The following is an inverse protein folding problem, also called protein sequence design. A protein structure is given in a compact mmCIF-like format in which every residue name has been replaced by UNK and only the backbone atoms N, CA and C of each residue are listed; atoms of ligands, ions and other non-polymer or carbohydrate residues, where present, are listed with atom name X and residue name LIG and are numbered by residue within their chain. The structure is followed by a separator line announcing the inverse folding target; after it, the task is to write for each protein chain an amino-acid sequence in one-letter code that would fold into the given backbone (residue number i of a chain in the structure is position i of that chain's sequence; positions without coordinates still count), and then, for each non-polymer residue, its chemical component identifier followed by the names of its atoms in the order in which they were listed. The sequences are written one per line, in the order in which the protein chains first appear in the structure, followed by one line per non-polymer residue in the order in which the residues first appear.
data_IF_531056631812
#
_entry.id   IF_531056631812
#
_cell.length_a   1.000
_cell.length_b   1.000
_cell.length_c   1.000
_cell.angle_alpha   90.00
_cell.angle_beta   90.00
_cell.angle_gamma   90.00
#
_symmetry.space_group_name_H-M   'P 1'
#
loop_
_entity.id
_entity.type
_entity.pdbx_description
1 polymer ?
#
# COMPACT_ATOMS: atom_id res chain seq x y z
N UNK A 1 -30.50 16.28 -47.64
CA UNK A 1 -29.21 15.07 -47.04
C UNK A 1 -28.01 15.70 -45.88
N UNK A 2 -28.61 15.87 -44.44
CA UNK A 2 -27.98 15.93 -43.50
C UNK A 2 -28.36 15.48 -42.16
N UNK A 3 -28.81 14.02 -42.35
CA UNK A 3 -28.66 12.66 -41.25
C UNK A 3 -28.09 12.16 -40.85
N UNK A 4 -27.01 11.75 -41.65
CA UNK A 4 -25.77 10.30 -41.12
C UNK A 4 -24.69 11.34 -39.87
N UNK A 5 -24.60 12.60 -39.67
CA UNK A 5 -23.57 13.60 -38.33
C UNK A 5 -24.50 13.06 -37.17
N UNK A 6 -25.51 13.27 -37.08
CA UNK A 6 -26.88 13.94 -36.32
C UNK A 6 -26.91 12.12 -35.13
N UNK A 7 -27.15 11.84 -36.16
CA UNK A 7 -27.25 9.97 -35.59
C UNK A 7 -25.70 9.40 -35.20
N UNK A 8 -24.81 9.54 -35.57
CA UNK A 8 -23.68 9.77 -35.33
C UNK A 8 -23.30 10.09 -33.91
N UNK A 9 -23.66 11.29 -33.48
CA UNK A 9 -23.35 11.95 -32.44
C UNK A 9 -23.92 11.87 -31.31
N UNK A 10 -25.40 11.37 -31.44
CA UNK A 10 -25.80 10.69 -30.76
C UNK A 10 -26.12 9.15 -29.71
N UNK A 11 -25.36 8.24 -30.58
CA UNK A 11 -24.97 7.21 -30.19
C UNK A 11 -23.40 7.35 -29.48
N UNK A 12 -22.72 7.93 -30.16
CA UNK A 12 -21.35 8.60 -29.33
C UNK A 12 -21.81 8.81 -28.10
N UNK A 13 -22.68 9.69 -27.70
CA UNK A 13 -22.78 10.54 -26.44
C UNK A 13 -23.92 9.37 -25.69
N UNK A 14 -24.61 8.71 -26.01
CA UNK A 14 -25.42 7.44 -25.78
C UNK A 14 -24.16 6.26 -24.90
N UNK A 15 -23.24 6.02 -25.66
CA UNK A 15 -22.23 5.46 -25.30
C UNK A 15 -21.40 5.83 -24.12
N UNK A 16 -20.67 6.94 -24.24
CA UNK A 16 -20.72 7.63 -23.28
C UNK A 16 -21.31 7.88 -22.20
N UNK A 17 -22.20 8.18 -21.78
CA UNK A 17 -23.52 8.23 -20.64
C UNK A 17 -22.98 6.65 -19.98
N UNK A 18 -23.28 5.94 -21.03
CA UNK A 18 -23.59 4.58 -20.47
C UNK A 18 -22.05 4.22 -19.83
N UNK A 19 -21.19 4.63 -20.67
CA UNK A 19 -19.82 4.25 -19.37
C UNK A 19 -19.56 4.87 -18.54
N UNK A 20 -20.08 6.64 -18.18
CA UNK A 20 -19.92 6.93 -17.19
C UNK A 20 -20.53 6.42 -15.90
N UNK A 21 -22.26 5.89 -16.39
CA UNK A 21 -23.24 5.66 -15.51
C UNK A 21 -22.05 3.48 -14.76
N UNK A 22 -21.95 2.92 -15.57
CA UNK A 22 -21.30 2.00 -15.72
C UNK A 22 -19.53 2.48 -14.35
N UNK A 23 -18.98 3.50 -14.80
CA UNK A 23 -18.17 3.69 -14.20
C UNK A 23 -18.47 4.74 -12.35
N UNK A 24 -19.47 4.86 -12.58
CA UNK A 24 -19.78 5.38 -11.34
C UNK A 24 -20.47 4.24 -10.70
N UNK A 25 -21.32 3.21 -10.98
CA UNK A 25 -21.44 1.93 -10.22
C UNK A 25 -20.46 1.14 -10.19
N UNK A 26 -19.05 1.14 -10.63
CA UNK A 26 -18.09 0.48 -10.09
C UNK A 26 -17.54 1.06 -9.34
N UNK A 27 -17.76 2.36 -8.95
CA UNK A 27 -16.96 3.20 -8.01
C UNK A 27 -17.81 2.85 -6.57
N UNK A 28 -19.03 2.66 -7.00
CA UNK A 28 -20.19 2.99 -5.31
C UNK A 28 -19.55 1.23 -4.97
N UNK A 29 -19.73 0.18 -5.68
CA UNK A 29 -19.33 -1.09 -5.55
C UNK A 29 -17.94 -1.07 -5.01
N UNK A 30 -16.84 -0.57 -5.73
CA UNK A 30 -15.87 -0.15 -4.49
C UNK A 30 -15.83 0.15 -3.44
N UNK A 31 -16.81 1.25 -3.14
CA UNK A 31 -17.04 2.11 -1.57
C UNK A 31 -17.21 0.77 -0.48
N UNK A 32 -18.46 0.52 -1.01
CA UNK A 32 -19.27 -0.48 -0.19
C UNK A 32 -17.93 -2.22 -0.24
N UNK A 33 -17.35 -2.50 -0.67
CA UNK A 33 -16.32 -3.43 -0.46
C UNK A 33 -15.12 -3.10 0.25
N UNK A 34 -14.95 -1.93 0.17
CA UNK A 34 -14.26 -0.95 1.21
C UNK A 34 -14.42 -1.52 2.68
N UNK A 35 -15.62 -0.79 2.82
CA UNK A 35 -16.13 -0.72 4.12
C UNK A 35 -16.18 -2.54 4.55
N UNK A 36 -16.55 -3.50 3.51
CA UNK A 36 -16.56 -4.73 3.61
C UNK A 36 -15.37 -5.22 4.11
N UNK A 37 -14.56 -5.29 3.57
CA UNK A 37 -13.13 -5.55 4.24
C UNK A 37 -12.30 -4.86 5.54
N UNK A 38 -13.26 -3.82 5.45
CA UNK A 38 -12.44 -3.08 6.74
C UNK A 38 -11.16 -2.44 6.40
N UNK A 39 -11.18 -2.12 5.15
CA UNK A 39 -9.65 -1.21 4.92
C UNK A 39 -9.44 0.23 5.50
N UNK A 40 -10.00 0.50 6.01
CA UNK A 40 -10.39 1.68 6.79
C UNK A 40 -9.77 1.88 8.46
N UNK A 41 -9.96 0.33 8.45
CA UNK A 41 -9.09 0.04 9.94
C UNK A 41 -7.43 0.41 10.34
N UNK A 42 -7.31 0.21 8.71
CA UNK A 42 -5.67 0.40 8.99
C UNK A 42 -5.73 1.61 8.05
N UNK A 43 -6.05 1.36 6.61
CA UNK A 43 -5.39 2.67 6.06
C UNK A 43 -6.41 4.11 5.79
N UNK A 44 -6.20 5.25 5.47
CA UNK A 44 -6.35 6.07 5.23
C UNK A 44 -7.10 6.21 4.19
N UNK A 45 -7.99 6.12 3.78
CA UNK A 45 -8.94 6.46 2.66
C UNK A 45 -9.59 7.94 2.13
N UNK A 46 -9.90 8.10 0.66
CA UNK A 46 -10.72 9.25 0.54
C UNK A 46 -12.02 9.26 0.94
N UNK A 47 -12.38 10.53 1.14
CA UNK A 47 -13.61 10.75 1.48
C UNK A 47 -14.04 10.00 2.99
N UNK A 48 -13.43 9.42 3.58
CA UNK A 48 -13.47 8.53 4.83
C UNK A 48 -12.50 9.02 5.91
N UNK A 49 -13.05 9.39 6.88
CA UNK A 49 -12.45 9.21 8.25
C UNK A 49 -11.75 7.96 8.20
N UNK A 50 -10.65 7.69 8.61
CA UNK A 50 -9.91 6.66 9.07
C UNK A 50 -10.80 6.59 10.41
N UNK A 51 -10.77 5.27 10.84
CA UNK A 51 -11.42 5.16 11.98
C UNK A 51 -10.75 5.50 13.31
N UNK A 52 -10.99 6.64 13.85
CA UNK A 52 -9.96 7.47 14.87
C UNK A 52 -10.33 6.94 16.00
N UNK A 53 -11.27 6.16 16.00
CA UNK A 53 -12.13 5.85 17.82
C UNK A 53 -11.97 4.00 17.66
N UNK A 54 -11.33 3.33 16.86
CA UNK A 54 -11.76 1.98 16.60
C UNK A 54 -10.67 1.24 15.52
N UNK A 55 -9.75 1.92 15.17
CA UNK A 55 -9.23 1.61 13.61
C UNK A 55 -8.02 0.75 14.58
N UNK A 56 -6.73 -0.20 13.68
CA UNK A 56 -5.95 -0.93 14.29
C UNK A 56 -4.72 -0.29 14.40
N UNK A 57 -4.18 0.70 13.57
CA UNK A 57 -3.38 1.87 13.84
C UNK A 57 -3.73 2.50 14.70
N UNK A 58 -4.96 3.61 14.94
CA UNK A 58 -5.20 4.47 15.75
C UNK A 58 -4.93 3.91 17.36
N UNK A 59 -5.72 2.63 17.50
CA UNK A 59 -5.60 2.27 18.93
C UNK A 59 -4.43 1.88 19.32
N UNK A 60 -3.43 1.09 18.25
CA UNK A 60 -2.35 0.92 18.36
C UNK A 60 -1.27 2.04 18.88
N UNK A 61 -1.15 3.58 18.35
CA UNK A 61 -0.29 4.48 18.35
C UNK A 61 -1.23 5.13 20.12
N UNK A 62 -2.58 4.50 20.27
CA UNK A 62 -3.04 5.77 21.31
C UNK A 62 -3.17 4.72 23.00
N UNK A 63 -2.70 2.93 22.69
CA UNK A 63 -1.78 2.72 23.64
C UNK A 63 -0.38 2.39 23.80
N UNK A 64 0.34 3.60 22.66
CA UNK A 64 2.03 3.78 23.05
C UNK A 64 1.63 5.06 23.54
N UNK A 65 0.90 6.03 23.18
CA UNK A 65 1.03 7.23 24.10
C UNK A 65 0.47 7.02 25.29
N UNK A 66 -0.25 6.42 25.81
CA UNK A 66 -0.86 6.28 27.28
C UNK A 66 -0.36 5.46 27.86
N UNK A 67 0.84 4.12 27.24
CA UNK A 67 1.97 3.86 28.01
C UNK A 67 3.04 5.00 28.47
N UNK A 68 3.23 5.52 27.35
CA UNK A 68 4.24 7.01 27.78
C UNK A 68 4.23 7.63 29.16
N UNK A 69 2.79 7.38 29.83
CA UNK A 69 2.64 8.41 31.10
C UNK A 69 2.34 7.37 32.79
N UNK A 70 2.60 6.43 32.67
CA UNK A 70 2.59 5.50 33.61
C UNK A 70 3.90 4.66 34.23
N UNK A 71 3.77 4.96 35.25
CA UNK A 71 4.89 3.89 36.35
C UNK A 71 4.77 2.51 36.57
N UNK A 72 5.06 1.85 35.67
CA UNK A 72 4.80 0.28 35.34
C UNK A 72 5.63 -0.37 34.25
N UNK A 73 5.28 -1.67 33.95
CA UNK A 73 6.06 -2.50 33.36
C UNK A 73 4.80 -1.93 32.01
N UNK A 74 5.47 -1.83 30.65
CA UNK A 74 4.62 -0.80 29.60
C UNK A 74 4.44 -2.19 29.18
N UNK A 75 3.42 -2.47 28.20
CA UNK A 75 3.28 -2.98 27.08
C UNK A 75 3.82 -2.16 25.95
N UNK A 76 4.84 -2.82 25.11
CA UNK A 76 5.60 -2.54 24.68
C UNK A 76 4.91 -2.77 22.98
N UNK A 77 3.65 -1.27 22.30
CA UNK A 77 3.40 -1.92 21.39
C UNK A 77 4.38 -1.26 20.43
N UNK A 78 5.15 -1.76 19.26
CA UNK A 78 6.09 -1.49 18.60
C UNK A 78 5.48 -1.45 17.02
N UNK A 79 4.51 -2.18 17.02
CA UNK A 79 3.92 -2.69 15.60
C UNK A 79 2.62 -2.13 15.46
N UNK A 80 2.06 -2.18 13.99
CA UNK A 80 0.90 -1.53 13.70
C UNK A 80 0.85 -0.08 13.97
N UNK A 81 1.59 0.79 13.98
CA UNK A 81 1.79 1.96 14.18
C UNK A 81 1.87 3.10 13.40
N UNK A 82 2.00 2.33 12.01
CA UNK A 82 1.70 3.10 10.95
C UNK A 82 1.28 2.42 9.50
N UNK A 83 0.45 2.75 8.23
CA UNK A 83 0.54 2.30 6.96
C UNK A 83 0.68 3.40 5.81
N UNK A 84 0.79 2.79 4.80
CA UNK A 84 0.41 3.55 3.24
C UNK A 84 -1.06 4.14 3.45
N UNK A 85 -0.91 5.16 3.26
CA UNK A 85 -2.06 6.43 2.62
C UNK A 85 -2.67 5.92 1.53
N UNK A 86 -3.81 5.38 1.72
CA UNK A 86 -4.36 5.59 -0.14
C UNK A 86 -5.20 6.52 -0.61
N UNK A 87 -4.93 7.40 0.17
CA UNK A 87 -5.71 9.12 -0.12
C UNK A 87 -5.55 9.73 -1.81
N UNK A 88 -4.77 8.98 -2.23
CA UNK A 88 -3.82 9.74 -3.79
C UNK A 88 -3.24 8.52 -4.43
N UNK A 89 -3.58 6.79 -4.12
CA UNK A 89 -2.53 6.16 -4.74
C UNK A 89 -2.59 5.65 -5.97
N UNK A 90 -4.12 5.68 -6.56
CA UNK A 90 -4.14 5.63 -7.84
C UNK A 90 -3.16 6.60 -9.04
N UNK A 91 -2.72 7.61 -8.23
CA UNK A 91 -2.08 9.28 -8.37
C UNK A 91 -0.38 8.92 -9.11
N UNK A 92 -0.16 7.58 -8.35
CA UNK A 92 1.19 7.13 -8.31
C UNK A 92 1.50 5.52 -8.67
N UNK A 93 0.72 4.38 -8.49
CA UNK A 93 0.66 3.49 -8.76
C UNK A 93 -0.47 2.80 -10.19
N UNK A 94 -0.11 2.13 -10.37
CA UNK A 94 -0.70 1.59 -11.92
C UNK A 94 -2.37 0.65 -11.63
N UNK A 95 -2.73 1.14 -12.22
CA UNK A 95 -4.48 0.92 -11.90
C UNK A 95 -4.63 -0.80 -11.54
N UNK A 96 -3.90 -1.24 -12.62
CA UNK A 96 -3.61 -3.33 -12.87
C UNK A 96 -3.11 -4.00 -11.71
N UNK A 97 -1.86 -3.01 -11.45
CA UNK A 97 -1.03 -3.18 -10.13
C UNK A 97 -1.88 -3.30 -9.23
N UNK A 98 -2.34 -2.44 -8.65
CA UNK A 98 -3.03 -2.45 -7.69
C UNK A 98 -4.77 -3.22 -7.45
N UNK A 99 -5.16 -3.69 -8.79
CA UNK A 99 -5.92 -5.00 -8.68
C UNK A 99 -5.34 -5.80 -8.47
N UNK A 100 -4.24 -6.50 -8.81
CA UNK A 100 -3.23 -7.89 -8.65
C UNK A 100 -2.98 -7.62 -7.18
N UNK A 101 -2.53 -6.93 -6.47
CA UNK A 101 -1.57 -6.69 -5.59
C UNK A 101 -2.80 -7.05 -4.26
N UNK A 102 -4.31 -6.25 -4.77
CA UNK A 102 -5.72 -6.60 -3.90
C UNK A 102 -5.76 -7.91 -3.67
N UNK A 103 -5.56 -8.85 -4.80
CA UNK A 103 -5.89 -10.71 -5.15
C UNK A 103 -4.40 -11.08 -4.25
N UNK A 104 -3.10 -10.60 -4.29
CA UNK A 104 -2.29 -11.27 -3.71
C UNK A 104 -1.44 -10.42 -3.10
N UNK A 105 -1.62 -9.52 -1.85
CA UNK A 105 -0.97 -8.71 -1.43
C UNK A 105 0.30 -9.75 -0.54
N UNK A 106 1.46 -8.56 -0.82
CA UNK A 106 2.92 -9.41 -0.56
C UNK A 106 4.09 -8.12 -0.21
N UNK A 107 5.20 -8.92 0.73
CA UNK A 107 5.93 -7.22 1.29
C UNK A 107 6.72 -6.27 0.18
N UNK A 108 6.65 -5.26 0.38
CA UNK A 108 6.95 -4.51 -0.45
C UNK A 108 7.76 -3.51 -0.13
N UNK A 109 7.58 -3.64 2.02
CA UNK A 109 8.46 -2.80 2.51
C UNK A 109 8.82 -3.51 3.55
N UNK A 110 10.57 -3.71 3.03
CA UNK A 110 11.47 -3.96 3.78
C UNK A 110 11.62 -3.54 5.42
N UNK A 111 11.34 -2.40 5.38
CA UNK A 111 11.12 -1.97 7.56
C UNK A 111 10.40 -2.30 8.02
N UNK A 112 8.67 -2.18 7.10
CA UNK A 112 7.62 -2.38 8.24
C UNK A 112 7.20 -4.15 8.33
N UNK A 113 6.92 -4.53 9.24
CA UNK A 113 6.76 -5.82 9.44
C UNK A 113 5.11 -6.01 9.46
N UNK A 114 4.83 -5.14 9.38
CA UNK A 114 3.31 -5.12 8.92
C UNK A 114 2.72 -5.49 7.65
N UNK A 115 2.66 -6.44 7.45
CA UNK A 115 1.98 -7.23 5.98
C UNK A 115 0.78 -7.28 5.63
N UNK A 116 0.50 -6.37 4.68
CA UNK A 116 -1.16 -6.75 4.29
C UNK A 116 -1.55 -8.02 4.47
N UNK A 117 -3.12 -8.05 4.87
CA UNK A 117 -3.37 -9.57 5.61
C UNK A 117 -4.03 -10.02 3.71
N UNK A 118 -4.00 -11.22 3.86
CA UNK A 118 -4.60 -11.99 2.50
C UNK A 118 -5.76 -11.72 2.87
N UNK A 119 -7.07 -11.22 2.17
CA UNK A 119 -8.46 -11.40 2.43
C UNK A 119 -9.07 -11.62 1.14
N UNK A 120 -9.80 -12.27 1.61
CA UNK A 120 -10.87 -13.14 -0.16
C UNK A 120 -11.79 -11.95 -0.92
N UNK A 121 -10.36 -10.89 -1.33
CA UNK A 121 -11.03 -10.42 -2.64
C UNK A 121 -11.19 -10.93 -3.33
N UNK A 122 -12.46 -11.11 -4.20
CA UNK A 122 -12.26 -11.33 -5.29
C UNK A 122 -11.89 -10.55 -6.92
N UNK A 123 -11.18 -11.16 -7.47
CA UNK A 123 -10.95 -9.89 -9.16
C UNK A 123 -11.64 -8.86 -9.31
N UNK A 124 -13.32 -9.14 -8.94
CA UNK A 124 -14.42 -8.13 -9.11
C UNK A 124 -14.16 -7.09 -8.15
N UNK A 125 -14.27 -7.02 -7.00
CA UNK A 125 -14.01 -6.40 -5.84
C UNK A 125 -12.89 -5.85 -5.71
N UNK A 126 -11.53 -6.20 -6.43
CA UNK A 126 -10.55 -5.48 -6.42
C UNK A 126 -10.55 -4.47 -7.44
N UNK A 127 -11.36 -4.48 -8.74
CA UNK A 127 -11.26 -3.70 -9.87
C UNK A 127 -12.10 -2.53 -9.40
N UNK A 128 -13.55 -3.13 -8.11
CA UNK A 128 -14.15 -1.79 -8.25
C UNK A 128 -13.98 -1.01 -6.95
N UNK A 129 -12.52 -1.67 -6.44
CA UNK A 129 -12.13 -0.71 -4.88
C UNK A 129 -11.17 0.04 -5.70
N UNK A 130 -10.50 -0.17 -7.20
CA UNK A 130 -9.75 0.21 -7.40
C UNK A 130 -10.64 1.63 -8.60
N UNK A 131 -11.14 1.05 -8.94
CA UNK A 131 -12.36 2.48 -9.51
C UNK A 131 -13.04 3.74 -8.51
N UNK A 132 -13.37 3.00 -7.16
CA UNK A 132 -13.39 3.71 -6.34
C UNK A 132 -12.28 4.64 -5.97
N UNK A 133 -10.99 3.79 -5.78
CA UNK A 133 -10.05 4.97 -5.74
C UNK A 133 -9.66 5.95 -6.78
N UNK A 134 -9.73 5.70 -7.83
CA UNK A 134 -9.44 6.28 -8.82
C UNK A 134 -10.49 7.45 -9.54
N UNK A 135 -11.81 7.03 -8.90
CA UNK A 135 -12.69 8.45 -8.80
C UNK A 135 -12.37 9.64 -8.09
N UNK A 136 -12.17 9.10 -6.74
CA UNK A 136 -11.62 10.09 -6.03
C UNK A 136 -10.53 10.98 -5.88
N UNK A 137 -9.47 9.91 -6.25
CA UNK A 137 -8.00 10.49 -6.32
C UNK A 137 -7.74 11.16 -7.73
N UNK A 138 -8.20 10.26 -8.74
CA UNK A 138 -7.67 10.49 -9.93
C UNK A 138 -6.91 9.85 -10.53
N UNK A 139 -6.15 9.82 -11.43
CA UNK A 139 -4.65 9.85 -12.08
C UNK A 139 -3.67 11.16 -12.26
N UNK A 140 -2.96 10.51 -11.80
CA UNK A 140 -1.89 11.58 -12.60
C UNK A 140 -0.94 11.45 -13.54
N UNK A 141 -0.93 12.11 -14.47
CA UNK A 141 -0.33 11.77 -15.97
C UNK A 141 0.85 12.51 -16.26
N UNK A 142 2.14 12.03 -15.96
CA UNK A 142 3.35 12.52 -15.96
C UNK A 142 3.70 13.16 -17.62
N UNK A 143 4.58 13.85 -17.87
CA UNK A 143 4.75 14.61 -19.11
C UNK A 143 5.56 13.23 -19.59
N UNK A 144 5.66 12.89 -21.04
CA UNK A 144 6.74 11.97 -21.32
C UNK A 144 8.17 12.43 -21.13
N UNK A 145 8.86 11.53 -20.72
CA UNK A 145 10.24 11.42 -20.68
C UNK A 145 10.81 10.26 -22.14
N UNK A 146 12.56 10.71 -21.51
CA UNK A 146 13.30 10.36 -22.53
C UNK A 146 13.16 8.36 -21.60
N UNK A 147 13.46 7.73 -23.25
CA UNK A 147 12.85 6.42 -22.72
C UNK A 147 13.99 6.00 -22.35
N UNK A 148 13.70 5.11 -21.07
CA UNK A 148 14.69 4.42 -20.59
C UNK A 148 16.32 3.95 -21.09
N UNK A 149 17.30 4.03 -20.59
CA UNK A 149 18.77 3.72 -21.63
C UNK A 149 19.62 3.26 -20.63
N UNK A 150 20.07 2.21 -20.91
CA UNK A 150 21.24 1.53 -20.08
C UNK A 150 22.50 2.41 -19.90
N UNK A 151 23.07 3.20 -20.94
CA UNK A 151 23.71 4.32 -20.41
C UNK A 151 24.24 5.22 -19.44
N UNK A 152 22.70 5.01 -18.26
CA UNK A 152 22.48 6.09 -17.43
C UNK A 152 22.36 5.30 -16.50
N UNK A 153 22.31 3.97 -16.36
CA UNK A 153 22.28 3.05 -15.35
C UNK A 153 23.52 3.00 -14.13
N UNK A 154 24.88 3.29 -15.02
CA UNK A 154 25.82 3.62 -13.88
C UNK A 154 25.69 4.77 -13.15
N UNK A 155 25.37 5.80 -13.53
CA UNK A 155 25.29 6.98 -13.09
C UNK A 155 24.25 6.71 -11.85
N UNK A 156 22.94 6.48 -12.29
CA UNK A 156 21.90 5.94 -11.33
C UNK A 156 22.33 5.00 -10.33
N UNK A 157 22.85 4.66 -10.33
CA UNK A 157 23.43 3.68 -9.33
C UNK A 157 24.57 4.55 -8.67
N UNK A 158 25.26 5.40 -9.05
CA UNK A 158 25.95 5.90 -8.01
C UNK A 158 25.28 7.28 -7.47
N UNK A 159 24.21 8.25 -8.19
CA UNK A 159 23.50 9.09 -7.22
C UNK A 159 22.49 8.41 -6.07
N UNK A 160 21.93 7.16 -6.67
CA UNK A 160 21.01 6.36 -5.68
C UNK A 160 22.06 5.44 -4.51
N UNK A 161 23.49 5.87 -4.49
CA UNK A 161 24.21 5.43 -3.84
C UNK A 161 24.60 6.40 -2.25
N UNK A 162 24.55 7.42 -3.25
CA UNK A 162 25.22 9.13 -2.71
C UNK A 162 23.99 9.65 -2.53
N UNK A 163 23.50 9.53 -3.22
CA UNK A 163 22.22 10.86 -2.70
C UNK A 163 20.95 10.69 -1.89
N UNK A 164 21.56 9.61 -0.71
CA UNK A 164 20.96 9.43 0.45
C UNK A 164 19.85 8.56 0.16
N UNK A 165 19.31 8.15 -0.81
CA UNK A 165 18.01 7.38 -1.17
C UNK A 165 18.26 5.91 -0.68
N UNK A 166 19.49 5.11 -1.00
CA UNK A 166 19.28 3.81 -0.05
C UNK A 166 19.76 4.05 1.24
N UNK A 167 19.55 5.05 1.91
CA UNK A 167 18.79 5.27 3.57
C UNK A 167 17.83 5.11 3.75
N UNK A 168 16.31 4.77 3.23
CA UNK A 168 15.53 4.58 2.95
C UNK A 168 14.95 3.56 2.24
N UNK A 169 15.62 3.49 0.94
CA UNK A 169 14.91 2.37 -0.04
C UNK A 169 15.71 1.11 -0.11
N UNK A 170 15.42 -0.15 -0.02
CA UNK A 170 16.14 -0.93 -0.80
C UNK A 170 15.73 -1.73 -2.26
N UNK A 171 16.92 -1.65 -2.87
CA UNK A 171 17.01 -1.76 -4.37
C UNK A 171 17.55 -3.74 -4.44
N UNK A 172 16.20 -3.90 -3.89
CA UNK A 172 15.96 -5.92 -4.23
C UNK A 172 17.16 -6.73 -2.99
N UNK A 173 17.18 -7.30 -3.45
CA UNK A 173 18.67 -7.95 -2.29
C UNK A 173 20.35 -7.55 -2.63
N UNK A 174 20.55 -6.48 -3.51
CA UNK A 174 21.97 -5.89 -3.75
C UNK A 174 22.43 -5.02 -2.36
N UNK A 175 23.48 -5.16 -2.09
CA UNK A 175 24.10 -5.00 -0.85
C UNK A 175 23.83 -3.81 -0.79
N UNK A 176 24.03 -2.70 0.06
CA UNK A 176 23.46 -1.72 0.61
C UNK A 176 24.37 -0.58 0.72
N UNK A 177 24.83 0.15 0.12
CA UNK A 177 26.28 0.87 0.07
C UNK A 177 26.29 1.27 1.19
N UNK A 178 25.55 1.76 2.43
CA UNK A 178 25.75 1.92 3.59
C UNK A 178 24.55 1.29 4.50
N UNK A 179 24.49 1.18 5.76
CA UNK A 179 23.59 0.97 6.66
C UNK A 179 23.24 2.54 7.47
N UNK A 180 21.65 3.08 8.05
CA UNK A 180 22.01 3.60 8.73
C UNK A 180 21.62 3.03 10.11
N UNK A 181 22.22 3.77 11.17
CA UNK A 181 21.75 3.38 12.57
C UNK A 181 20.38 3.52 13.16
N UNK A 182 19.69 2.12 13.36
CA UNK A 182 17.97 2.57 13.85
C UNK A 182 18.15 3.86 14.71
N UNK A 183 18.54 4.94 15.52
CA UNK A 183 18.11 5.95 15.54
C UNK A 183 18.24 7.00 14.80
N UNK A 184 18.70 6.57 13.18
CA UNK A 184 18.35 8.07 12.00
C UNK A 184 17.46 7.37 12.10
N UNK A 185 16.87 6.07 11.76
CA UNK A 185 15.63 5.46 10.77
C UNK A 185 14.46 6.02 11.93
N UNK A 186 14.92 5.85 13.19
CA UNK A 186 13.40 6.19 13.96
C UNK A 186 13.07 7.97 13.41
N UNK A 187 14.06 8.90 13.59
CA UNK A 187 14.09 9.98 13.35
C UNK A 187 13.76 10.15 12.03
N UNK A 188 13.49 9.62 11.08
CA UNK A 188 12.81 9.72 9.74
C UNK A 188 11.32 9.46 9.56
N UNK A 189 10.99 9.02 10.84
CA UNK A 189 9.91 8.53 11.01
C UNK A 189 9.19 7.26 9.85
N UNK A 190 7.99 7.41 9.40
CA UNK A 190 7.17 7.06 8.14
C UNK A 190 8.18 6.91 6.95
N UNK A 191 8.45 7.81 6.71
CA UNK A 191 9.44 8.21 5.51
C UNK A 191 10.42 7.06 5.61
N UNK A 192 10.75 6.60 6.33
CA UNK A 192 11.93 5.30 6.34
C UNK A 192 10.75 4.19 6.49
N UNK A 193 10.04 4.29 7.04
CA UNK A 193 9.26 2.54 7.60
C UNK A 193 8.52 2.43 6.16
N UNK A 194 8.02 3.21 5.29
CA UNK A 194 7.09 3.50 4.17
C UNK A 194 7.86 3.02 3.06
N UNK A 195 8.69 3.42 3.18
CA UNK A 195 9.59 3.54 2.11
C UNK A 195 9.95 1.91 1.30
N UNK A 196 9.59 1.89 0.06
CA UNK A 196 9.40 0.08 -0.72
C UNK A 196 10.90 0.21 -0.94
N UNK A 197 10.64 -1.35 -0.87
CA UNK A 197 11.73 -1.82 -2.14
C UNK A 197 11.78 -1.69 -3.49
N UNK A 198 12.44 -1.04 -4.16
CA UNK A 198 12.46 -0.39 -5.23
C UNK A 198 12.46 -1.66 -6.62
N UNK A 199 12.65 -3.04 -6.02
CA UNK A 199 12.94 -3.97 -6.76
C UNK A 199 11.32 -4.12 -7.81
N UNK A 200 10.33 -4.20 -6.99
CA UNK A 200 8.95 -3.96 -7.10
C UNK A 200 8.98 -2.34 -8.02
N UNK A 201 9.72 -1.68 -8.44
CA UNK A 201 9.13 -0.12 -9.21
C UNK A 201 8.40 -0.19 -10.23
N UNK A 202 9.41 -1.39 -11.10
CA UNK A 202 8.97 -1.69 -12.78
C UNK A 202 7.59 -2.37 -12.92
N UNK A 203 6.83 -2.79 -11.87
CA UNK A 203 5.46 -3.53 -12.53
C UNK A 203 4.21 -2.68 -11.87
N UNK A 204 4.96 -1.56 -10.78
CA UNK A 204 3.86 -0.60 -10.34
C UNK A 204 3.84 0.71 -10.58
N UNK A 205 4.91 1.48 -11.57
CA UNK A 205 4.45 3.11 -11.78
C UNK A 205 5.31 2.56 -12.87
N UNK A 206 4.31 3.47 -13.84
CA UNK A 206 5.03 4.23 -15.04
C UNK A 206 6.33 4.95 -15.13
N UNK A 207 6.89 4.81 -16.32
CA UNK A 207 8.45 5.18 -16.22
C UNK A 207 8.42 6.67 -15.75
N UNK A 208 7.27 7.51 -16.40
CA UNK A 208 7.41 8.72 -16.53
C UNK A 208 6.74 9.45 -15.17
N UNK A 209 5.62 8.85 -14.39
CA UNK A 209 4.95 9.24 -13.26
C UNK A 209 6.45 8.69 -12.23
N UNK A 210 7.21 7.72 -12.23
CA UNK A 210 8.56 7.64 -11.60
C UNK A 210 9.62 9.05 -11.80
N UNK A 211 9.57 9.34 -12.66
CA UNK A 211 10.60 10.53 -13.09
C UNK A 211 9.69 11.84 -12.14
N UNK A 212 8.59 12.04 -12.45
CA UNK A 212 8.04 12.80 -11.56
C UNK A 212 8.28 12.78 -10.09
N UNK A 213 8.02 11.51 -9.84
CA UNK A 213 8.01 11.06 -8.49
C UNK A 213 9.52 11.49 -7.79
N UNK A 214 10.78 11.04 -8.89
CA UNK A 214 11.71 11.16 -8.18
C UNK A 214 12.16 12.67 -8.12
N UNK A 215 11.71 13.43 -8.65
CA UNK A 215 12.05 14.72 -8.85
C UNK A 215 11.37 15.56 -8.02
N UNK A 216 9.61 15.45 -7.82
CA UNK A 216 8.69 16.12 -6.58
C UNK A 216 7.84 15.61 -6.32
N UNK A 217 8.33 14.17 -5.43
CA UNK A 217 7.11 13.24 -5.25
C UNK A 217 5.40 14.28 -4.77
N UNK A 218 6.01 15.55 -4.07
CA UNK A 218 4.75 16.11 -3.62
C UNK A 218 3.88 16.82 -4.77
N UNK A 219 4.41 16.95 -6.30
CA UNK A 219 3.57 17.18 -7.05
C UNK A 219 2.89 16.39 -7.75
N UNK A 220 3.01 15.25 -7.45
CA UNK A 220 2.29 13.86 -7.91
C UNK A 220 1.21 13.24 -6.60
N UNK A 221 2.15 13.33 -5.15
CA UNK A 221 0.69 13.30 -4.31
C UNK A 221 1.59 14.01 -2.94
N UNK A 222 0.56 15.31 -3.06
CA UNK A 222 0.85 16.02 -1.92
C UNK A 222 0.91 15.53 -0.05
N UNK A 223 0.52 14.40 -0.14
CA UNK A 223 0.85 13.55 1.00
C UNK A 223 2.45 12.73 1.25
N UNK A 224 2.71 13.32 0.33
CA UNK A 224 4.47 12.15 -0.16
C UNK A 224 5.30 12.52 1.39
N UNK A 225 5.64 11.07 1.86
CA UNK A 225 6.65 11.76 2.88
C UNK A 225 8.18 11.38 2.78
N UNK A 226 8.16 11.11 0.63
CA UNK A 226 9.34 10.91 0.29
C UNK A 226 9.42 12.64 0.32
N UNK A 227 10.82 13.40 0.65
CA UNK A 227 11.32 14.79 0.74
C UNK A 227 11.48 14.59 -1.06
N UNK A 228 11.42 16.04 -1.87
CA UNK A 228 12.33 16.06 -2.90
C UNK A 228 13.97 15.88 -2.43
N UNK A 229 14.58 15.15 -3.75
CA UNK A 229 16.02 14.92 -3.36
C UNK A 229 16.37 16.25 -3.78
N UNK A 230 17.52 17.15 -3.40
CA UNK A 230 18.68 18.23 -4.18
C UNK A 230 19.42 17.30 -5.17
N UNK A 231 19.15 17.26 -6.32
CA UNK A 231 19.80 16.52 -7.33
C UNK A 231 19.68 16.70 -8.71
N UNK A 232 20.02 16.40 -10.05
CA UNK A 232 20.35 17.90 -10.97
C UNK A 232 18.96 17.11 -11.97
N UNK A 233 17.70 17.50 -12.56
CA UNK A 233 17.43 16.81 -13.87
C UNK A 233 17.89 15.16 -14.09
N UNK A 234 19.19 15.34 -14.85
CA UNK A 234 19.96 14.12 -15.66
C UNK A 234 20.07 13.19 -14.47
N UNK A 235 20.25 13.71 -13.08
CA UNK A 235 20.43 12.89 -12.09
C UNK A 235 19.47 12.00 -11.95
N UNK A 236 18.42 12.49 -11.31
CA UNK A 236 16.94 11.92 -11.79
C UNK A 236 16.93 10.92 -12.53
N UNK A 237 16.93 11.43 -13.30
CA UNK A 237 16.53 10.74 -15.06
C UNK A 237 17.75 9.30 -14.96
N UNK A 238 18.89 9.42 -14.40
CA UNK A 238 19.91 8.33 -14.50
C UNK A 238 19.73 7.48 -13.29
N UNK A 239 18.79 8.14 -12.00
CA UNK A 239 18.00 7.69 -10.76
C UNK A 239 17.16 6.51 -11.38
N UNK A 240 16.18 7.02 -12.22
CA UNK A 240 15.06 6.12 -12.90
C UNK A 240 15.25 5.10 -13.74
N UNK A 241 16.24 5.40 -14.42
CA UNK A 241 16.89 4.38 -15.29
C UNK A 241 17.67 3.06 -14.47
N UNK A 242 18.09 2.70 -13.57
CA UNK A 242 18.92 2.61 -12.92
C UNK A 242 17.73 1.72 -11.86
N UNK A 243 16.75 2.01 -11.46
CA UNK A 243 15.36 1.24 -10.91
C UNK A 243 14.89 0.58 -12.37
N UNK A 244 14.75 1.33 -13.13
CA UNK A 244 13.86 0.11 -14.14
C UNK A 244 15.03 -0.67 -15.09
N UNK A 245 16.33 -0.61 -15.31
CA UNK A 245 17.29 -1.84 -15.97
C UNK A 245 18.29 -2.23 -15.17
N UNK A 246 18.37 -1.62 -13.96
CA UNK A 246 19.13 -2.44 -12.76
C UNK A 246 19.29 -3.60 -12.48
N UNK A 247 20.11 -4.52 -12.17
CA UNK A 247 20.07 -5.87 -11.51
C UNK A 247 19.58 -5.47 -9.67
N UNK A 248 18.44 -5.57 -9.49
CA UNK A 248 18.00 -5.20 -7.77
C UNK A 248 18.63 -7.14 -7.08
N UNK A 249 20.04 -7.74 -7.47
CA UNK A 249 19.88 -8.85 -7.13
C UNK A 249 19.44 -9.96 -7.29
N UNK A 250 20.16 -11.11 -7.02
CA UNK A 250 19.66 -12.43 -6.86
C UNK A 250 18.54 -12.37 -6.13
N UNK A 251 17.37 -12.95 -6.33
CA UNK A 251 15.91 -13.72 -5.33
C UNK A 251 16.41 -14.20 -4.25
N UNK A 252 16.50 -14.14 -3.28
CA UNK A 252 16.59 -14.99 -2.04
C UNK A 252 15.48 -15.89 -1.92
N UNK A 253 15.69 -17.16 -1.58
CA UNK A 253 14.38 -18.00 -1.52
C UNK A 253 13.56 -17.09 -0.33
N UNK A 254 12.12 -17.30 -0.02
CA UNK A 254 11.54 -17.14 0.35
C UNK A 254 11.96 -18.07 1.92
N UNK A 255 12.19 -17.47 3.53
CA UNK A 255 12.08 -18.12 4.80
C UNK A 255 10.98 -18.88 4.77
N UNK A 256 11.42 -20.84 5.30
CA UNK A 256 10.71 -21.44 5.29
C UNK A 256 9.45 -21.30 5.89
N UNK A 257 8.08 -20.63 5.63
CA UNK A 257 7.18 -20.51 5.96
C UNK A 257 6.50 -21.47 6.84
N UNK A 258 6.58 -21.64 8.04
CA UNK A 258 5.79 -22.83 8.73
C UNK A 258 4.81 -22.88 7.97
N UNK A 259 4.84 -23.90 7.54
CA UNK A 259 3.43 -24.77 6.94
C UNK A 259 2.48 -24.64 7.83
N UNK A 260 1.25 -24.70 7.08
CA UNK A 260 -0.21 -24.63 7.91
C UNK A 260 -0.08 -26.41 8.61
N UNK A 261 0.52 -27.31 7.57
CA UNK A 261 0.64 -28.43 7.72
C UNK A 261 1.74 -28.52 9.21
N UNK A 262 2.59 -27.73 9.62
CA UNK A 262 3.32 -28.01 11.02
C UNK A 262 2.07 -27.52 12.15
N UNK A 263 1.25 -26.51 11.96
CA UNK A 263 0.24 -25.77 12.78
C UNK A 263 -0.94 -26.69 13.16
N UNK A 264 -0.92 -28.16 13.86
CA UNK A 264 -2.17 -29.23 13.94
C UNK A 264 -3.33 -28.17 14.37
N UNK A 265 -4.38 -28.39 13.38
CA UNK A 265 -5.35 -27.34 13.60
C UNK A 265 -6.08 -28.02 15.29
N UNK A 266 -6.78 -27.08 15.87
CA UNK A 266 -7.36 -27.37 16.77
C UNK A 266 -8.50 -28.81 16.27
N UNK A 267 -8.78 -29.68 16.63
CA UNK A 267 -10.33 -30.50 16.52
C UNK A 267 -11.26 -29.92 16.78
N UNK A 268 -11.38 -28.87 17.86
CA UNK A 268 -12.73 -28.23 18.43
C UNK A 268 -12.77 -27.11 18.14
N UNK A 269 -14.03 -26.36 18.33
CA UNK A 269 -13.42 -24.51 18.35
C UNK A 269 -13.00 -23.83 19.11
N UNK A 270 -12.44 -22.73 19.09
CA UNK A 270 -11.55 -22.03 20.54
C UNK A 270 -12.73 -21.22 20.78
N UNK A 271 -12.57 -21.56 21.87
CA UNK A 271 -13.92 -20.26 22.26
C UNK A 271 -13.23 -19.06 23.01
N UNK A 272 -13.51 -17.89 22.80
CA UNK A 272 -13.59 -16.66 22.48
C UNK A 272 -12.68 -16.18 23.97
N UNK A 273 -12.62 -16.99 25.00
CA UNK A 273 -11.68 -17.00 26.50
C UNK A 273 -10.46 -16.87 26.72
N UNK A 274 -10.47 -18.27 25.41
CA UNK A 274 -9.26 -18.97 25.11
C UNK A 274 -8.51 -17.74 24.32
N UNK A 275 -8.94 -17.33 23.58
CA UNK A 275 -8.51 -16.54 22.67
C UNK A 275 -8.23 -14.90 23.44
N UNK A 276 -8.98 -14.46 24.47
CA UNK A 276 -8.91 -13.27 25.33
C UNK A 276 -7.28 -13.73 26.02
N UNK A 277 -7.19 -15.41 26.39
CA UNK A 277 -6.10 -15.31 27.64
C UNK A 277 -5.05 -15.90 26.84
N UNK A 278 -4.59 -15.52 25.61
CA UNK A 278 -3.33 -15.17 24.79
C UNK A 278 -3.07 -13.80 24.78
N UNK A 279 -3.95 -13.05 24.23
CA UNK A 279 -3.82 -11.86 23.61
C UNK A 279 -4.30 -10.80 25.40
N UNK A 280 -4.33 -10.89 26.31
CA UNK A 280 -4.77 -10.12 27.19
C UNK A 280 -5.55 -9.35 27.28
N UNK A 281 -5.70 -8.19 28.04
CA UNK A 281 -6.64 -7.28 27.72
C UNK A 281 -6.55 -6.29 26.56
N UNK A 282 -5.61 -6.38 26.02
CA UNK A 282 -4.80 -5.56 25.16
C UNK A 282 -5.47 -5.77 23.67
N UNK A 283 -5.81 -6.98 23.17
CA UNK A 283 -6.21 -6.70 21.99
C UNK A 283 -7.90 -7.71 21.50
N UNK A 284 -8.37 -7.46 22.54
CA UNK A 284 -9.67 -7.43 22.57
C UNK A 284 -10.61 -7.46 21.16
N UNK A 285 -10.38 -5.38 20.87
CA UNK A 285 -11.45 -5.67 20.12
C UNK A 285 -11.05 -5.66 18.70
N UNK A 286 -10.20 -6.29 18.50
CA UNK A 286 -9.77 -7.05 16.58
C UNK A 286 -10.03 -8.26 16.24
N UNK A 287 -10.30 -8.66 17.85
CA UNK A 287 -10.61 -10.53 17.65
C UNK A 287 -11.83 -11.12 18.27
N UNK A 288 -12.43 -9.85 18.14
CA UNK A 288 -13.96 -9.79 18.82
C UNK A 288 -14.72 -8.37 18.62
N UNK A 289 -16.01 -9.38 17.78
CA UNK A 289 -17.33 -8.44 17.65
C UNK A 289 -17.88 -7.93 18.88
N UNK A 290 -18.54 -6.55 18.87
CA UNK A 290 -19.22 -6.46 20.04
C UNK A 290 -20.26 -7.22 20.04
N UNK A 291 -20.99 -7.93 19.62
CA UNK A 291 -22.40 -8.33 19.03
C UNK A 291 -21.98 -10.09 19.55
N UNK A 292 -20.83 -10.28 19.58
CA UNK A 292 -20.72 -12.09 20.86
C UNK A 292 -20.75 -13.06 19.22
N UNK A 293 -20.82 -12.62 17.93
CA UNK A 293 -20.74 -12.95 16.63
C UNK A 293 -19.41 -13.50 16.34
N UNK A 294 -19.26 -14.63 15.90
CA UNK A 294 -17.51 -15.61 15.66
C UNK A 294 -16.83 -14.86 15.47
N UNK A 295 -15.44 -14.90 16.00
CA UNK A 295 -14.06 -14.23 15.12
C UNK A 295 -14.55 -14.41 13.55
N UNK A 296 -15.17 -15.33 13.07
CA UNK A 296 -15.28 -15.04 11.58
C UNK A 296 -15.60 -13.76 10.73
N UNK A 297 -16.53 -13.04 11.04
CA UNK A 297 -17.22 -11.88 10.22
C UNK A 297 -16.15 -10.44 10.39
N UNK A 298 -15.14 -10.29 11.05
CA UNK A 298 -13.98 -9.46 10.44
C UNK A 298 -13.71 -9.94 9.21
N UNK A 299 -12.98 -8.33 8.61
CA UNK A 299 -12.60 -8.27 7.32
C UNK A 299 -13.10 -9.22 6.64
N UNK A 300 -14.15 -9.60 5.99
CA UNK A 300 -15.21 -9.83 5.13
C UNK A 300 -14.80 -11.30 4.70
N UNK A 301 -14.44 -12.27 6.25
CA UNK A 301 -14.42 -13.48 5.59
C UNK A 301 -15.62 -13.87 6.11
N UNK A 302 -16.25 -15.06 5.76
CA UNK A 302 -17.52 -15.57 6.11
C UNK A 302 -17.71 -16.57 7.14
N UNK A 303 -18.76 -17.07 7.70
CA UNK A 303 -18.75 -17.61 9.20
C UNK A 303 -18.50 -18.96 9.20
N UNK A 304 -17.74 -19.49 7.92
CA UNK A 304 -17.72 -21.35 7.27
C UNK A 304 -17.02 -21.64 6.79
N UNK A 305 -15.77 -20.38 5.99
CA UNK A 305 -14.75 -21.13 5.33
C UNK A 305 -12.98 -21.32 6.00
N UNK A 306 -13.72 -22.11 7.12
CA UNK A 306 -12.42 -22.38 8.10
C UNK A 306 -12.17 -24.12 8.25
#
# INVERSE_FOLDING_TARGET
MRRPVVIAVALAFGLALVAAEADAQDAEAGRHAVERFGCDNCHTLPGQRTHADGGCVSCHQNVRRRAAGMLGRRPEVEHLLTTPSLLNVTRRLETEYLVRYLEDPHDVRHRLDESMPRLPVSAEDARNIVAFLTREAGVYRAPASPAPSASRVDRGREVFSLGGCAGCHAFGNAPAPYELPRAALVAFGDAATLAPNLRYARERMDPDTMLAWIVDPRSVDENAHMEAPEISAGDALAVRDYILLGSPGRPVAPPAAPTAAEVTPLGRDVAFREVRAIFGQSCIHCHSHASGAGASQALGFDAFEL
#
